data_IF_177866812016
#
_entry.id   IF_177866812016
#
_cell.length_a   1.000
_cell.length_b   1.000
_cell.length_c   1.000
_cell.angle_alpha   90.00
_cell.angle_beta   90.00
_cell.angle_gamma   90.00
#
_symmetry.space_group_name_H-M   'P 1'
#
loop_
_entity.id
_entity.type
_entity.pdbx_description
1 polymer ?
#
# COMPACT_ATOMS: atom_id res chain seq x y z
N UNK A 1 16.76 3.74 10.18
CA UNK A 1 17.31 4.51 9.00
C UNK A 1 16.12 3.97 7.70
N UNK A 2 15.92 5.20 7.44
CA UNK A 2 14.79 5.42 6.57
C UNK A 2 15.14 4.86 5.04
N UNK A 3 15.87 4.77 4.80
CA UNK A 3 16.56 3.78 3.23
C UNK A 3 16.21 1.98 3.58
N UNK A 4 15.71 1.78 4.56
CA UNK A 4 15.45 0.40 4.50
C UNK A 4 14.06 0.03 4.36
N UNK A 5 13.28 1.02 4.64
CA UNK A 5 12.01 1.09 4.51
C UNK A 5 11.33 1.44 2.64
N UNK A 6 12.19 2.52 2.34
CA UNK A 6 11.93 2.65 0.93
C UNK A 6 11.98 1.26 0.04
N UNK A 7 13.30 0.55 0.37
CA UNK A 7 13.99 -0.46 -0.15
C UNK A 7 13.12 -1.41 -0.32
N UNK A 8 12.44 -1.34 0.91
CA UNK A 8 11.32 -2.66 1.19
C UNK A 8 10.06 -1.91 0.25
N UNK A 9 9.33 -1.51 0.63
CA UNK A 9 8.53 -0.37 -0.79
C UNK A 9 8.81 -1.16 -1.99
N UNK A 10 9.74 -0.71 -2.84
CA UNK A 10 10.38 -1.18 -3.84
C UNK A 10 10.42 -2.56 -3.82
N UNK A 11 11.01 -3.35 -3.27
CA UNK A 11 10.99 -5.33 -3.06
C UNK A 11 9.62 -5.42 -3.10
N UNK A 12 8.66 -5.00 -2.43
CA UNK A 12 7.64 -5.92 -2.34
C UNK A 12 6.51 -5.44 -3.72
N UNK A 13 7.00 -4.45 -4.03
CA UNK A 13 6.09 -3.84 -5.52
C UNK A 13 6.81 -5.02 -6.54
N UNK A 14 8.38 -4.93 -6.53
CA UNK A 14 8.61 -5.54 -7.70
C UNK A 14 8.40 -7.18 -7.12
N UNK A 15 8.73 -7.99 -6.36
CA UNK A 15 7.77 -8.97 -6.10
C UNK A 15 6.64 -9.29 -6.56
N UNK A 16 5.88 -8.53 -6.43
CA UNK A 16 4.52 -8.39 -6.50
C UNK A 16 4.51 -8.41 -7.99
N UNK A 17 5.06 -8.11 -8.80
CA UNK A 17 4.73 -7.83 -10.32
C UNK A 17 5.62 -8.90 -11.08
N UNK A 18 6.59 -9.58 -10.47
CA UNK A 18 6.94 -10.86 -10.92
C UNK A 18 6.58 -12.05 -10.49
N UNK A 19 5.83 -12.14 -9.50
CA UNK A 19 4.82 -13.50 -9.42
C UNK A 19 3.55 -13.34 -9.66
N UNK A 20 2.51 -12.27 -9.85
CA UNK A 20 1.62 -12.37 -10.50
C UNK A 20 1.36 -11.19 -11.49
N UNK A 21 0.59 -11.53 -12.47
CA UNK A 21 -0.33 -10.98 -13.88
C UNK A 21 -0.68 -9.49 -13.36
N UNK A 22 -0.32 -8.46 -14.28
CA UNK A 22 -0.44 -6.87 -13.93
C UNK A 22 -1.91 -6.68 -13.60
N UNK A 23 -2.92 -7.41 -14.42
CA UNK A 23 -4.52 -7.78 -14.22
C UNK A 23 -4.82 -8.11 -12.77
N UNK A 24 -4.42 -8.89 -12.33
CA UNK A 24 -4.67 -9.45 -11.07
C UNK A 24 -4.21 -8.61 -9.98
N UNK A 25 -3.20 -7.71 -9.78
CA UNK A 25 -2.63 -6.74 -9.09
C UNK A 25 -3.13 -5.57 -9.32
N UNK A 26 -3.56 -5.26 -10.28
CA UNK A 26 -4.23 -3.69 -10.88
C UNK A 26 -4.93 -3.51 -10.00
N UNK A 27 -5.64 -4.47 -9.73
CA UNK A 27 -7.05 -3.87 -8.42
C UNK A 27 -6.43 -3.69 -7.06
N UNK A 28 -5.39 -4.74 -6.65
CA UNK A 28 -4.72 -4.47 -5.28
C UNK A 28 -4.21 -2.99 -5.18
N UNK A 29 -3.29 -2.35 -6.31
CA UNK A 29 -2.28 -1.87 -6.95
C UNK A 29 -3.28 -0.17 -6.48
N UNK A 30 -4.31 -0.44 -7.66
CA UNK A 30 -5.46 0.56 -7.79
C UNK A 30 -6.35 1.27 -6.30
N UNK A 31 -6.30 -0.07 -5.36
CA UNK A 31 -6.69 0.20 -3.90
C UNK A 31 -5.41 0.84 -3.27
N UNK A 32 -4.46 0.38 -2.90
CA UNK A 32 -3.15 0.99 -2.17
C UNK A 32 -2.98 2.52 -2.45
N UNK A 33 -3.30 2.71 -4.10
CA UNK A 33 -2.98 3.66 -4.12
C UNK A 33 -4.10 5.02 -3.62
N UNK A 34 -5.55 4.42 -3.93
CA UNK A 34 -6.18 5.49 -3.33
C UNK A 34 -6.23 5.83 -1.97
N UNK A 35 -5.93 4.54 -1.42
CA UNK A 35 -5.80 4.37 0.35
C UNK A 35 -4.14 5.62 0.73
N UNK A 36 -3.36 5.60 -0.16
CA UNK A 36 -1.98 6.26 0.10
C UNK A 36 -2.14 7.69 -0.36
N UNK A 37 -3.19 7.93 -1.65
CA UNK A 37 -3.35 9.15 -1.93
C UNK A 37 -4.62 9.79 -1.11
N UNK A 38 -5.54 9.41 -0.70
CA UNK A 38 -6.57 9.93 0.45
C UNK A 38 -5.28 10.14 1.71
N UNK A 39 -4.40 9.23 1.84
CA UNK A 39 -3.74 9.91 3.62
C UNK A 39 -2.85 11.32 3.26
N UNK A 40 -2.31 11.34 1.64
CA UNK A 40 -1.69 12.59 1.60
C UNK A 40 -2.34 13.40 1.36
N UNK A 41 -4.03 13.43 0.73
CA UNK A 41 -4.58 14.51 0.75
C UNK A 41 -5.70 14.91 2.24
N UNK A 42 -5.67 13.86 2.69
CA UNK A 42 -6.55 14.19 4.28
C UNK A 42 -5.39 13.58 5.68
N UNK A 43 -4.32 14.25 5.77
CA UNK A 43 -3.68 13.86 6.39
C UNK A 43 -4.21 13.96 7.85
N UNK A 44 -4.75 15.02 8.35
CA UNK A 44 -6.13 14.91 9.23
C UNK A 44 -7.05 13.97 9.46
N UNK A 45 -7.53 13.07 9.01
CA UNK A 45 -8.22 12.05 8.99
C UNK A 45 -8.06 10.73 9.03
N UNK A 46 -8.32 10.86 10.09
CA UNK A 46 -7.78 9.24 11.29
C UNK A 46 -8.26 7.84 10.45
N UNK A 47 -9.77 8.33 9.78
CA UNK A 47 -10.17 6.85 9.23
C UNK A 47 -9.07 6.72 7.74
N UNK A 48 -8.22 7.44 6.96
CA UNK A 48 -7.64 6.87 6.17
C UNK A 48 -6.03 6.06 6.84
N UNK A 49 -6.14 6.62 7.86
CA UNK A 49 -5.19 6.17 8.74
C UNK A 49 -5.52 4.46 8.97
N UNK A 50 -6.31 3.89 9.08
CA UNK A 50 -6.62 2.76 9.38
C UNK A 50 -7.42 1.74 8.21
N UNK A 51 -7.04 0.84 8.10
CA UNK A 51 -7.58 -0.23 7.15
C UNK A 51 -8.16 -1.50 7.82
N UNK A 52 -9.21 -2.13 7.66
CA UNK A 52 -10.32 -3.10 8.50
C UNK A 52 -9.81 -4.25 7.63
N UNK A 53 -9.25 -5.10 7.94
CA UNK A 53 -9.24 -6.22 7.53
C UNK A 53 -10.37 -7.21 6.65
N UNK A 54 -11.46 -6.79 7.87
CA UNK A 54 -12.61 -7.39 7.26
C UNK A 54 -13.34 -6.75 6.22
N UNK A 55 -12.89 -5.41 5.60
CA UNK A 55 -13.02 -4.87 4.18
C UNK A 55 -13.03 -5.92 2.92
N UNK A 56 -14.03 -6.81 2.70
CA UNK A 56 -14.03 -7.20 1.58
C UNK A 56 -13.21 -6.60 0.50
N UNK A 57 -12.99 -5.42 0.31
CA UNK A 57 -12.51 -5.10 -0.76
C UNK A 57 -10.72 -5.06 -0.56
N UNK A 58 -10.28 -5.25 0.68
CA UNK A 58 -9.40 -5.61 1.03
C UNK A 58 -9.25 -6.26 1.03
N UNK A 59 -9.70 -7.59 1.70
CA UNK A 59 -9.53 -8.84 1.71
C UNK A 59 -9.15 -9.59 0.40
N UNK A 60 -10.20 -9.34 -0.54
CA UNK A 60 -10.43 -9.89 -1.75
C UNK A 60 -9.38 -9.40 -2.58
N UNK A 61 -8.83 -8.12 -2.63
CA UNK A 61 -7.85 -7.42 -3.44
C UNK A 61 -6.13 -7.30 -2.98
N UNK A 62 -6.37 -7.01 -1.62
CA UNK A 62 -4.73 -6.94 -1.39
C UNK A 62 -4.40 -7.92 -0.17
N UNK A 63 -5.28 -8.27 0.34
CA UNK A 63 -5.09 -9.51 1.52
C UNK A 63 -4.66 -10.67 0.91
N UNK A 64 -4.87 -10.71 -0.25
CA UNK A 64 -4.29 -12.70 -1.06
C UNK A 64 -3.03 -12.28 -1.11
N UNK A 65 -2.51 -11.22 -1.31
CA UNK A 65 -1.18 -10.40 -1.81
C UNK A 65 -0.21 -10.18 -0.51
N UNK A 66 0.48 -11.59 -0.55
CA UNK A 66 1.51 -11.09 1.03
C UNK A 66 2.73 -10.14 0.84
N UNK A 67 3.22 -9.53 -0.21
CA UNK A 67 3.41 -8.16 -0.90
C UNK A 67 2.85 -6.99 -0.53
N UNK A 68 1.72 -7.01 -0.88
CA UNK A 68 0.82 -5.86 -0.76
C UNK A 68 0.65 -5.35 1.37
N UNK A 69 0.40 -6.64 1.77
CA UNK A 69 1.26 -6.56 3.06
C UNK A 69 2.37 -5.91 3.59
N UNK A 70 3.57 -6.45 3.30
CA UNK A 70 4.82 -6.28 3.49
C UNK A 70 5.18 -4.56 3.28
N UNK A 71 4.31 -4.13 2.27
CA UNK A 71 4.17 -2.45 1.19
C UNK A 71 3.58 -2.22 2.76
N UNK A 72 2.69 -2.18 2.81
CA UNK A 72 1.74 -1.69 4.17
C UNK A 72 2.70 -1.51 5.52
N UNK A 73 3.51 -2.82 5.68
CA UNK A 73 3.92 -2.49 6.96
C UNK A 73 5.75 -1.69 6.44
N UNK A 74 5.72 -2.24 5.30
CA UNK A 74 7.42 -0.73 5.50
C UNK A 74 7.17 0.61 5.33
N UNK A 75 5.56 1.03 4.62
CA UNK A 75 5.10 2.44 4.69
C UNK A 75 4.96 3.06 6.20
N UNK A 76 4.82 2.39 7.37
CA UNK A 76 4.50 2.81 8.59
C UNK A 76 3.10 1.57 9.00
N UNK A 77 2.28 1.20 8.07
CA UNK A 77 1.37 0.46 9.11
C UNK A 77 1.47 -0.76 9.97
N UNK A 78 1.28 -0.66 11.19
CA UNK A 78 1.45 -1.81 11.76
C UNK A 78 0.20 -2.72 11.95
N UNK A 79 -0.11 -4.16 12.09
CA UNK A 79 -0.97 -5.14 11.54
C UNK A 79 -1.34 -5.11 12.91
N UNK A 80 -2.73 -4.91 13.75
CA UNK A 80 -3.19 -5.37 14.39
C UNK A 80 -4.07 -6.36 13.99
N UNK A 81 -4.53 -7.17 15.16
CA UNK A 81 -5.69 -8.28 14.70
C UNK A 81 -6.57 -8.00 13.94
N UNK A 82 -7.22 -7.00 14.58
CA UNK A 82 -8.67 -6.84 13.20
C UNK A 82 -8.12 -5.79 12.22
N UNK A 83 -7.17 -4.78 12.09
CA UNK A 83 -6.85 -3.62 10.99
C UNK A 83 -5.37 -3.57 10.87
N UNK A 84 -5.46 -2.38 9.96
CA UNK A 84 -3.69 -2.29 10.00
C UNK A 84 -3.62 -0.70 10.27
N UNK A 85 -2.79 -0.13 10.93
CA UNK A 85 -2.62 1.18 11.80
C UNK A 85 -1.70 2.17 11.66
N UNK A 86 -2.12 2.64 10.60
CA UNK A 86 -0.75 3.65 10.26
C UNK A 86 -0.07 4.84 11.46
N UNK A 87 0.93 3.99 12.01
CA UNK A 87 1.30 4.51 13.28
C UNK A 87 2.50 5.52 13.22
N UNK A 88 3.67 5.19 11.94
CA UNK A 88 4.43 6.23 11.73
C UNK A 88 3.90 6.27 10.07
N UNK A 89 3.78 7.96 10.14
CA UNK A 89 3.91 8.54 9.11
C UNK A 89 4.55 9.61 8.35
N UNK A 90 5.51 9.07 7.29
CA UNK A 90 6.76 9.50 6.50
C UNK A 90 5.94 10.18 5.45
N UNK A 91 6.39 11.10 5.38
CA UNK A 91 5.61 11.94 4.07
C UNK A 91 6.35 11.43 2.96
N UNK A 92 7.59 11.12 3.30
CA UNK A 92 8.84 11.10 2.08
C UNK A 92 8.44 9.66 1.68
N UNK A 93 8.37 8.90 2.65
CA UNK A 93 7.76 7.40 2.30
C UNK A 93 6.29 7.06 1.71
N UNK A 94 5.60 8.39 2.04
CA UNK A 94 4.04 8.14 1.46
C UNK A 94 4.36 8.76 -0.62
N UNK A 95 5.13 9.36 -0.51
CA UNK A 95 5.22 9.92 -1.80
C UNK A 95 5.41 8.96 -2.60
N UNK A 96 7.09 8.07 -2.22
CA UNK A 96 7.75 6.92 -3.04
C UNK A 96 6.85 6.22 -2.76
N UNK A 97 5.75 5.33 -2.18
CA UNK A 97 4.76 4.73 -2.04
C UNK A 97 3.86 5.08 -3.50
N UNK A 98 3.39 6.19 -2.97
CA UNK A 98 2.33 6.78 -4.45
C UNK A 98 3.57 6.45 -5.70
N UNK A 99 4.38 7.23 -5.92
CA UNK A 99 5.08 6.96 -7.17
C UNK A 99 5.66 5.64 -7.86
N UNK A 100 5.76 4.73 -6.93
CA UNK A 100 5.56 3.24 -7.01
C UNK A 100 4.71 2.86 -7.71
N UNK A 101 3.46 2.73 -7.04
CA UNK A 101 2.18 2.49 -7.29
C UNK A 101 1.65 3.10 -8.48
N UNK A 102 1.60 4.18 -8.98
CA UNK A 102 1.33 4.90 -10.17
C UNK A 102 1.72 4.28 -11.30
N UNK A 103 3.13 4.14 -11.37
CA UNK A 103 4.07 3.53 -12.14
C UNK A 103 3.39 2.36 -12.51
N UNK A 104 3.43 1.25 -11.41
CA UNK A 104 2.47 0.11 -11.62
C UNK A 104 0.91 0.09 -11.78
N UNK A 105 0.31 0.91 -12.04
CA UNK A 105 -1.28 1.27 -12.91
C UNK A 105 -0.97 1.19 -13.91
N UNK A 106 -1.36 0.53 -14.61
CA UNK A 106 -2.01 0.88 -16.27
C UNK A 106 -1.92 2.18 -16.22
N UNK A 107 -1.52 3.35 -17.09
CA UNK A 107 -1.57 4.46 -17.32
C UNK A 107 -2.98 4.00 -18.18
N UNK A 108 -4.03 4.84 -17.56
CA UNK A 108 -5.44 4.89 -18.96
C UNK A 108 -4.73 5.94 -19.52
N UNK A 109 -4.36 5.87 -20.88
CA UNK A 109 -4.21 7.02 -21.62
C UNK A 109 -4.88 6.20 -23.01
#
# INVERSE_FOLDING_TARGET
MAGDRERRIHNAMQHLQLHYSPDAISKAVSLLYKVVSNIISHPADAKFRSIRKANRLFEGQVAKFPECLEFLLALGFEDQSDKFVLVREDPALLWIARSTLEVLLPTAA
#
